data_IF_786733361185
#
_entry.id   IF_786733361185
#
_cell.length_a   1.000
_cell.length_b   1.000
_cell.length_c   1.000
_cell.angle_alpha   90.00
_cell.angle_beta   90.00
_cell.angle_gamma   90.00
#
_symmetry.space_group_name_H-M   'P 1'
#
loop_
_entity.id
_entity.type
_entity.pdbx_description
1 polymer ?
#
# COMPACT_ATOMS: atom_id res chain seq x y z
N UNK A 1 13.00 -37.12 4.90
CA UNK A 1 13.30 -38.70 5.09
C UNK A 1 13.39 -39.08 6.71
N UNK A 2 14.73 -38.59 7.16
CA UNK A 2 15.02 -39.09 9.01
C UNK A 2 13.84 -39.19 10.19
N UNK A 3 12.77 -38.13 9.65
CA UNK A 3 11.44 -38.02 10.34
C UNK A 3 10.88 -39.03 9.84
N UNK A 4 10.58 -39.73 8.96
CA UNK A 4 9.72 -40.62 8.17
C UNK A 4 10.35 -42.23 8.80
N UNK A 5 12.06 -42.08 8.76
CA UNK A 5 12.41 -43.49 8.94
C UNK A 5 12.42 -43.64 10.90
N UNK A 6 12.27 -42.24 11.08
CA UNK A 6 12.18 -42.38 13.18
C UNK A 6 10.63 -42.76 13.38
N UNK A 7 10.01 -42.66 12.54
CA UNK A 7 8.63 -43.48 12.85
C UNK A 7 7.80 -41.67 13.25
N UNK A 8 8.19 -40.72 13.29
CA UNK A 8 7.82 -39.43 13.89
C UNK A 8 6.71 -39.06 12.63
N UNK A 9 7.02 -39.01 11.53
CA UNK A 9 6.01 -38.53 10.73
C UNK A 9 5.46 -39.89 9.88
N UNK A 10 4.33 -40.35 9.64
CA UNK A 10 3.72 -41.23 8.80
C UNK A 10 4.25 -40.42 6.98
N UNK A 11 4.31 -41.81 6.78
CA UNK A 11 4.25 -41.46 5.05
C UNK A 11 3.03 -41.47 4.46
N UNK A 12 2.31 -41.98 5.05
CA UNK A 12 0.79 -41.50 4.75
C UNK A 12 0.47 -39.76 4.64
N UNK A 13 0.91 -39.37 5.09
CA UNK A 13 1.16 -37.94 5.44
C UNK A 13 1.99 -37.11 4.21
N UNK A 14 3.07 -37.69 4.00
CA UNK A 14 3.67 -37.49 2.82
C UNK A 14 2.87 -37.63 1.78
N UNK A 15 2.95 -38.75 0.90
CA UNK A 15 1.70 -39.20 0.18
C UNK A 15 0.56 -38.17 -0.11
N UNK A 16 0.18 -37.61 1.15
CA UNK A 16 -1.04 -36.97 0.97
C UNK A 16 -1.02 -35.51 0.25
N UNK A 17 0.28 -35.06 0.69
CA UNK A 17 1.33 -33.28 0.53
C UNK A 17 1.27 -33.89 -1.13
N UNK A 18 1.96 -35.21 -1.34
CA UNK A 18 2.80 -35.39 -2.57
C UNK A 18 1.05 -35.53 -3.82
N UNK A 19 0.08 -36.49 -3.41
CA UNK A 19 -0.76 -36.53 -4.19
C UNK A 19 -1.54 -34.76 -4.53
N UNK A 20 -1.51 -34.17 -3.46
CA UNK A 20 -2.18 -32.70 -3.95
C UNK A 20 -1.05 -31.68 -4.74
N UNK A 21 -0.33 -31.84 -4.49
CA UNK A 21 0.86 -31.25 -5.88
C UNK A 21 0.85 -31.85 -6.70
N UNK A 22 1.03 -32.61 -7.54
CA UNK A 22 1.22 -33.59 -8.63
C UNK A 22 -0.79 -33.53 -9.73
N UNK A 23 -1.36 -33.74 -8.28
CA UNK A 23 -3.24 -33.59 -8.75
C UNK A 23 -3.06 -32.30 -9.58
N UNK A 24 -2.47 -30.91 -9.28
CA UNK A 24 -2.71 -29.78 -9.98
C UNK A 24 -1.89 -29.60 -11.13
N UNK A 25 -0.36 -30.19 -11.37
CA UNK A 25 0.53 -30.75 -12.50
C UNK A 25 -0.10 -31.06 -13.28
N UNK A 26 -1.27 -32.92 -13.08
CA UNK A 26 -2.04 -33.67 -13.87
C UNK A 26 -2.92 -32.33 -14.25
N UNK A 27 -3.41 -31.31 -13.62
CA UNK A 27 -4.90 -30.67 -13.91
C UNK A 27 -4.05 -30.15 -15.17
N UNK A 28 -2.85 -29.20 -14.80
CA UNK A 28 -2.81 -28.22 -15.96
C UNK A 28 -1.81 -28.83 -16.99
N UNK A 29 -1.93 -30.46 -17.11
CA UNK A 29 -1.30 -30.95 -18.49
C UNK A 29 0.15 -31.11 -18.34
N UNK A 30 1.09 -31.07 -17.52
CA UNK A 30 2.47 -30.68 -17.29
C UNK A 30 2.87 -31.77 -17.70
N UNK A 31 2.67 -32.70 -17.43
CA UNK A 31 3.04 -34.36 -18.33
C UNK A 31 3.26 -34.07 -20.15
N UNK A 32 1.66 -34.06 -20.32
CA UNK A 32 1.34 -34.06 -21.40
C UNK A 32 1.85 -33.15 -22.51
N UNK A 33 2.28 -31.86 -21.71
CA UNK A 33 2.68 -30.87 -22.76
C UNK A 33 3.10 -29.94 -21.99
N UNK A 34 4.42 -30.00 -21.36
CA UNK A 34 5.36 -28.82 -20.72
C UNK A 34 5.31 -27.89 -21.61
N UNK A 35 5.53 -27.30 -22.67
CA UNK A 35 5.38 -26.11 -23.55
C UNK A 35 4.68 -25.41 -23.48
N UNK A 36 4.67 -24.19 -23.60
CA UNK A 36 3.96 -22.79 -23.79
C UNK A 36 4.42 -22.09 -25.27
N UNK A 37 3.12 -21.81 -26.13
CA UNK A 37 3.32 -21.46 -27.60
C UNK A 37 3.19 -19.77 -27.22
N UNK A 38 4.88 -19.33 -27.40
CA UNK A 38 5.47 -17.75 -26.67
C UNK A 38 4.64 -16.60 -27.55
N UNK A 39 3.42 -17.29 -29.17
CA UNK A 39 2.79 -16.28 -29.46
C UNK A 39 1.57 -16.22 -29.07
N UNK A 40 1.35 -17.31 -28.15
CA UNK A 40 -0.01 -17.38 -27.60
C UNK A 40 0.42 -16.46 -26.05
N UNK A 41 1.33 -16.72 -25.73
CA UNK A 41 1.45 -16.03 -23.96
C UNK A 41 1.41 -14.35 -24.74
N UNK A 42 2.25 -13.85 -26.03
CA UNK A 42 2.31 -12.26 -25.74
C UNK A 42 0.40 -12.11 -26.17
N UNK A 43 0.21 -13.29 -26.57
CA UNK A 43 -1.85 -12.11 -26.72
C UNK A 43 -2.42 -12.70 -25.44
N UNK A 44 -2.25 -13.33 -24.80
CA UNK A 44 -2.75 -13.47 -23.25
C UNK A 44 -1.99 -12.00 -21.79
N UNK A 45 -0.91 -12.44 -22.17
CA UNK A 45 -0.38 -11.73 -21.06
C UNK A 45 -0.53 -10.39 -21.42
N UNK A 46 -1.17 -9.57 -20.58
CA UNK A 46 -1.96 -7.89 -20.47
C UNK A 46 -3.17 -7.78 -21.71
N UNK A 47 -3.46 -8.74 -22.25
CA UNK A 47 -4.71 -8.81 -22.67
C UNK A 47 -5.70 -7.83 -21.97
N UNK A 48 -6.57 -6.77 -22.78
CA UNK A 48 -7.23 -6.12 -22.58
C UNK A 48 -8.39 -6.07 -21.55
N UNK A 49 -9.05 -7.23 -21.89
CA UNK A 49 -10.25 -7.67 -21.44
C UNK A 49 -9.88 -8.22 -19.67
N UNK A 50 -8.80 -8.77 -19.70
CA UNK A 50 -7.79 -9.01 -18.32
C UNK A 50 -7.40 -8.00 -17.74
N UNK A 51 -7.15 -7.02 -18.54
CA UNK A 51 -6.35 -5.78 -17.41
C UNK A 51 -7.31 -5.24 -17.04
N UNK A 52 -8.94 -4.95 -18.14
CA UNK A 52 -9.65 -4.12 -16.90
C UNK A 52 -10.50 -5.00 -15.74
N UNK A 53 -10.26 -6.07 -15.70
CA UNK A 53 -10.95 -6.69 -14.52
C UNK A 53 -10.00 -6.87 -13.49
N UNK A 54 -7.88 -6.68 -13.55
CA UNK A 54 -7.68 -6.05 -12.70
C UNK A 54 -7.46 -4.88 -12.15
N UNK A 55 -7.79 -3.64 -13.35
CA UNK A 55 -7.93 -2.56 -12.81
C UNK A 55 -8.94 -1.99 -11.78
N UNK A 56 -10.37 -3.18 -11.90
CA UNK A 56 -11.12 -2.73 -11.20
C UNK A 56 -11.11 -3.84 -10.06
N UNK A 57 -9.95 -4.54 -9.78
CA UNK A 57 -9.95 -4.96 -8.52
C UNK A 57 -8.48 -4.31 -7.91
N UNK A 58 -8.18 -3.68 -8.60
CA UNK A 58 -7.14 -2.48 -7.37
C UNK A 58 -7.59 -1.58 -7.07
N UNK A 59 -8.96 -0.99 -8.06
CA UNK A 59 -9.57 -0.08 -7.05
C UNK A 59 -10.84 -1.04 -5.92
N UNK A 60 -11.40 -1.66 -6.26
CA UNK A 60 -11.82 -2.64 -5.12
C UNK A 60 -11.32 -2.33 -3.81
N UNK A 61 -10.12 -2.89 -4.14
CA UNK A 61 -8.96 -2.94 -3.19
C UNK A 61 -8.99 -2.15 -2.19
N UNK A 62 -8.44 -0.77 -2.56
CA UNK A 62 -8.74 0.72 -2.00
C UNK A 62 -9.47 1.22 -0.38
N UNK A 63 -8.37 0.81 0.23
CA UNK A 63 -9.45 1.10 1.54
C UNK A 63 -9.47 2.62 2.09
N UNK A 64 -10.33 3.79 2.11
CA UNK A 64 -10.54 4.86 2.48
C UNK A 64 -10.42 4.60 4.10
N UNK A 65 -9.52 4.87 4.66
CA UNK A 65 -9.21 5.11 6.47
C UNK A 65 -9.60 6.09 7.17
N UNK A 66 -9.31 7.45 6.28
CA UNK A 66 -9.47 8.38 6.75
C UNK A 66 -10.12 9.56 5.54
N UNK A 67 -11.04 10.82 6.08
CA UNK A 67 -11.46 11.73 5.23
C UNK A 67 -12.41 12.64 6.04
N UNK A 68 -11.40 13.78 6.40
CA UNK A 68 -11.54 14.93 6.82
C UNK A 68 -12.54 16.18 5.91
N UNK A 69 -13.56 15.51 4.82
CA UNK A 69 -14.47 15.88 3.86
C UNK A 69 -13.50 16.85 2.79
N UNK A 70 -12.72 16.34 2.41
CA UNK A 70 -11.69 16.73 1.38
C UNK A 70 -11.94 15.84 0.22
N UNK A 71 -11.98 14.25 0.05
CA UNK A 71 -12.40 13.49 -0.88
C UNK A 71 -13.69 13.14 -1.55
N UNK A 72 -14.53 13.13 -2.49
CA UNK A 72 -13.40 13.17 -3.48
C UNK A 72 -13.43 14.46 -3.60
N UNK A 73 -11.72 14.84 -4.46
CA UNK A 73 -11.65 15.94 -4.74
C UNK A 73 -12.49 16.54 -5.88
N UNK A 74 -12.76 18.08 -5.44
CA UNK A 74 -13.53 18.94 -6.68
C UNK A 74 -12.73 19.21 -8.13
N UNK A 75 -13.73 18.53 -8.72
CA UNK A 75 -13.29 19.04 -10.80
C UNK A 75 -13.10 20.32 -10.72
N UNK A 76 -11.84 20.77 -11.06
CA UNK A 76 -11.93 22.33 -11.49
C UNK A 76 -12.57 22.77 -12.40
N UNK A 77 -13.59 23.79 -12.36
CA UNK A 77 -14.38 24.49 -13.14
C UNK A 77 -14.34 25.43 -14.45
N UNK A 78 -14.47 25.06 -15.47
CA UNK A 78 -14.07 26.24 -16.88
C UNK A 78 -12.64 26.51 -17.30
N UNK A 79 -12.16 27.17 -16.76
CA UNK A 79 -10.29 27.52 -17.03
C UNK A 79 -9.70 27.65 -15.43
N UNK A 80 -10.05 27.18 -14.33
CA UNK A 80 -9.49 26.61 -13.07
C UNK A 80 -8.74 25.75 -13.35
N UNK A 81 -7.35 26.16 -12.71
CA UNK A 81 -6.55 24.96 -12.37
C UNK A 81 -6.12 24.52 -10.97
N UNK A 82 -6.05 23.54 -10.90
CA UNK A 82 -5.98 22.93 -9.18
C UNK A 82 -4.58 22.16 -9.33
N UNK A 83 -3.60 23.01 -8.22
CA UNK A 83 -2.60 22.97 -8.08
C UNK A 83 -1.87 21.85 -7.22
N UNK A 84 -1.63 20.43 -7.80
CA UNK A 84 -0.99 19.42 -7.16
C UNK A 84 0.14 19.19 -7.14
N UNK A 85 0.83 19.13 -5.70
CA UNK A 85 1.92 18.59 -5.30
C UNK A 85 2.40 17.36 -4.84
N UNK A 86 2.69 16.46 -5.57
CA UNK A 86 2.59 14.84 -5.28
C UNK A 86 4.24 14.21 -5.00
N UNK A 87 4.29 13.29 -4.28
CA UNK A 87 5.58 12.24 -3.88
C UNK A 87 5.13 10.96 -3.82
N UNK A 88 5.47 9.79 -4.17
CA UNK A 88 5.82 8.73 -4.28
C UNK A 88 4.76 8.15 -5.54
N UNK A 89 4.60 9.29 -6.81
CA UNK A 89 3.62 8.77 -7.53
C UNK A 89 4.87 8.95 -8.98
N UNK A 90 3.90 8.56 -10.16
CA UNK A 90 4.78 8.38 -11.39
C UNK A 90 3.84 9.60 -11.92
N UNK A 91 4.60 10.87 -12.06
CA UNK A 91 3.77 12.06 -12.73
C UNK A 91 3.54 12.04 -14.18
N UNK A 92 3.86 11.05 -14.88
CA UNK A 92 3.76 10.62 -16.20
C UNK A 92 2.23 10.68 -16.52
N UNK A 93 1.38 10.29 -15.41
CA UNK A 93 -0.21 10.02 -15.58
C UNK A 93 -0.90 11.04 -15.83
N UNK A 94 -0.40 12.39 -15.42
CA UNK A 94 -0.91 13.51 -15.68
C UNK A 94 -0.27 14.15 -16.52
N UNK A 95 0.07 13.44 -17.48
CA UNK A 95 0.45 14.14 -19.02
C UNK A 95 -0.92 14.00 -20.17
N UNK A 96 -1.82 12.72 -19.52
CA UNK A 96 -2.94 12.96 -20.50
C UNK A 96 -4.07 13.67 -20.62
N UNK A 97 -4.74 13.77 -21.47
CA UNK A 97 -5.64 15.13 -21.63
C UNK A 97 -6.70 15.63 -20.50
N UNK A 98 -6.76 14.28 -20.46
CA UNK A 98 -7.97 14.54 -19.13
C UNK A 98 -7.19 15.11 -18.17
N UNK A 99 -6.36 15.50 -17.87
CA UNK A 99 -5.91 16.21 -16.73
C UNK A 99 -5.15 17.72 -16.86
N UNK A 100 -5.35 18.14 -18.05
CA UNK A 100 -5.00 19.11 -18.41
C UNK A 100 -5.72 20.38 -17.54
N UNK A 101 -6.33 20.59 -16.91
CA UNK A 101 -6.72 21.35 -15.70
C UNK A 101 -6.04 21.21 -14.53
N UNK A 102 -4.91 20.15 -14.43
CA UNK A 102 -4.24 20.02 -13.07
C UNK A 102 -2.26 20.63 -12.94
N UNK A 103 -1.81 21.25 -12.54
CA UNK A 103 -1.00 21.91 -12.83
C UNK A 103 -0.24 20.58 -11.78
N UNK A 104 0.83 19.66 -11.84
CA UNK A 104 1.71 19.14 -11.30
C UNK A 104 2.73 19.52 -10.88
N UNK A 105 3.02 19.20 -9.66
CA UNK A 105 4.70 19.37 -9.06
C UNK A 105 4.64 18.45 -8.43
N UNK A 106 6.20 17.46 -9.13
CA UNK A 106 6.97 16.48 -8.52
C UNK A 106 7.62 16.89 -7.53
N UNK A 107 7.65 16.51 -6.21
CA UNK A 107 8.38 16.70 -4.71
C UNK A 107 9.38 15.43 -5.00
N UNK A 108 9.72 14.36 -6.09
CA UNK A 108 10.72 13.75 -6.08
C UNK A 108 12.23 14.07 -5.67
N UNK A 109 13.06 13.67 -5.79
CA UNK A 109 14.34 13.69 -5.52
C UNK A 109 15.13 12.90 -5.19
N UNK A 110 16.68 13.00 -5.18
CA UNK A 110 17.54 11.97 -4.94
C UNK A 110 18.33 12.08 -4.02
N UNK A 111 18.75 11.75 -3.04
CA UNK A 111 19.68 12.30 -1.52
C UNK A 111 20.74 11.42 -1.90
N UNK A 112 20.96 10.25 -2.78
CA UNK A 112 21.90 9.90 -2.73
C UNK A 112 22.98 11.01 -3.99
N UNK A 113 22.17 11.28 -4.75
CA UNK A 113 22.73 12.76 -5.40
C UNK A 113 22.73 13.95 -4.40
N UNK A 114 22.63 13.86 -3.57
CA UNK A 114 22.83 15.33 -2.18
C UNK A 114 21.72 16.14 -2.58
N UNK A 115 20.96 16.06 -3.23
CA UNK A 115 19.38 16.57 -3.93
C UNK A 115 18.65 16.76 -2.50
N UNK A 116 18.07 17.91 -2.43
CA UNK A 116 17.12 18.06 -1.55
C UNK A 116 15.27 18.23 -1.98
N UNK A 117 14.79 18.21 -0.82
CA UNK A 117 13.03 18.60 -1.14
C UNK A 117 13.06 19.83 -2.37
N UNK A 118 12.26 19.46 -3.19
CA UNK A 118 11.90 21.13 -4.10
C UNK A 118 11.15 21.53 -3.25
N UNK A 119 11.29 23.22 -3.92
CA UNK A 119 10.73 23.84 -3.05
C UNK A 119 9.11 23.87 -3.42
N UNK A 120 8.24 23.58 -2.39
CA UNK A 120 7.09 23.81 -2.51
C UNK A 120 6.29 25.62 -2.56
N UNK A 121 5.17 25.51 -3.89
CA UNK A 121 4.63 26.76 -3.58
C UNK A 121 3.58 26.63 -2.76
N UNK A 122 3.54 27.87 -1.53
CA UNK A 122 2.38 28.40 -0.83
C UNK A 122 0.95 28.58 -1.78
N UNK A 123 1.04 28.20 -3.15
CA UNK A 123 -0.47 28.47 -3.79
C UNK A 123 -0.34 26.79 -4.33
N UNK A 124 -0.05 25.97 -3.30
CA UNK A 124 -0.52 24.40 -3.62
C UNK A 124 -1.66 24.27 -3.36
N UNK A 125 -2.25 24.18 -3.68
CA UNK A 125 -4.00 23.63 -3.83
C UNK A 125 -4.39 22.11 -2.41
N UNK A 126 -3.59 21.40 -3.16
CA UNK A 126 -3.52 19.91 -2.25
C UNK A 126 -2.00 19.30 -2.81
N UNK A 127 -2.04 18.31 -1.52
CA UNK A 127 -0.91 17.28 -1.62
C UNK A 127 -0.91 16.06 -1.28
N UNK A 128 -0.49 15.15 -2.71
CA UNK A 128 -0.85 14.17 -2.44
C UNK A 128 0.76 13.53 -2.57
N UNK A 129 0.55 12.09 -1.71
CA UNK A 129 1.62 11.82 -1.00
C UNK A 129 1.95 9.86 -1.21
N UNK A 130 2.51 9.58 -1.91
CA UNK A 130 1.98 8.05 -1.85
C UNK A 130 3.07 7.75 -1.06
N UNK A 131 2.90 6.79 0.19
CA UNK A 131 3.87 6.53 1.28
C UNK A 131 3.62 4.44 1.04
N UNK A 132 5.44 4.70 1.16
CA UNK A 132 5.73 2.74 1.06
C UNK A 132 6.60 2.71 1.96
N UNK A 133 6.55 1.38 2.91
CA UNK A 133 7.37 0.82 3.72
C UNK A 133 7.56 -0.31 3.44
N UNK A 134 9.17 -0.14 3.52
CA UNK A 134 10.08 -1.21 3.05
C UNK A 134 11.28 -1.62 4.48
N UNK A 135 11.24 -2.99 4.61
CA UNK A 135 12.14 -3.19 5.58
C UNK A 135 13.39 -3.72 4.53
N UNK A 136 14.72 -3.44 4.80
CA UNK A 136 15.98 -3.82 4.54
C UNK A 136 16.94 -4.56 5.05
N UNK A 137 16.32 -5.23 6.27
CA UNK A 137 17.26 -6.26 7.03
C UNK A 137 17.20 -7.59 6.37
N UNK A 138 18.09 -7.59 5.85
CA UNK A 138 18.33 -9.00 5.13
C UNK A 138 17.93 -9.29 3.62
N UNK A 139 18.94 -9.54 2.48
CA UNK A 139 18.10 -10.08 1.39
C UNK A 139 17.50 -11.60 1.31
N UNK A 140 17.66 -11.99 2.87
CA UNK A 140 17.75 -13.62 2.71
C UNK A 140 16.22 -13.88 3.30
N UNK A 141 15.36 -12.99 3.61
CA UNK A 141 14.00 -13.23 3.84
C UNK A 141 12.65 -13.26 2.74
N UNK A 142 12.86 -13.90 1.83
CA UNK A 142 12.00 -14.34 0.85
C UNK A 142 10.26 -14.38 1.42
N UNK A 143 10.31 -13.93 2.79
CA UNK A 143 8.66 -14.07 3.48
C UNK A 143 8.50 -13.05 3.73
N UNK A 144 9.72 -11.71 4.42
CA UNK A 144 9.14 -10.50 4.90
C UNK A 144 8.14 -10.39 6.15
N UNK A 145 9.26 -11.10 7.03
CA UNK A 145 8.52 -11.16 8.49
C UNK A 145 9.72 -10.11 9.06
N UNK A 146 8.78 -9.19 9.96
CA UNK A 146 10.16 -8.53 10.98
C UNK A 146 10.86 -9.43 11.98
N UNK A 147 11.72 -9.34 12.17
CA UNK A 147 12.69 -9.30 13.17
C UNK A 147 12.12 -9.68 14.47
N UNK A 148 11.51 -10.60 15.67
CA UNK A 148 11.36 -10.71 16.47
C UNK A 148 11.76 -9.45 17.61
N UNK A 149 13.14 -9.14 17.39
CA UNK A 149 13.77 -7.98 17.41
C UNK A 149 13.47 -6.46 16.95
N UNK A 150 12.52 -6.91 16.03
CA UNK A 150 12.20 -5.19 15.58
C UNK A 150 10.32 -5.02 15.44
N UNK A 151 9.82 -6.25 15.99
CA UNK A 151 8.64 -5.71 16.47
C UNK A 151 7.95 -4.54 17.29
N UNK A 152 9.21 -3.64 17.93
CA UNK A 152 8.94 -2.85 18.43
C UNK A 152 9.21 -1.59 17.34
N UNK A 153 9.18 -1.37 16.17
CA UNK A 153 9.42 -0.46 14.82
C UNK A 153 8.21 -0.64 14.00
N UNK A 154 7.43 -0.63 14.25
CA UNK A 154 5.84 -1.12 13.91
C UNK A 154 4.73 0.57 13.44
N UNK A 155 5.52 0.76 14.53
CA UNK A 155 4.92 2.60 14.23
C UNK A 155 5.98 3.73 12.97
N UNK A 156 4.95 4.50 12.40
CA UNK A 156 5.96 5.13 11.77
C UNK A 156 6.56 6.01 12.78
N UNK A 157 6.69 6.65 13.49
CA UNK A 157 7.60 7.42 14.32
C UNK A 157 8.99 6.48 14.70
N UNK A 158 9.07 5.05 14.93
CA UNK A 158 10.07 4.70 15.35
C UNK A 158 10.49 3.60 13.90
N UNK A 159 9.37 3.55 13.06
CA UNK A 159 10.13 3.19 11.82
C UNK A 159 11.23 4.00 10.78
N UNK A 160 10.84 5.69 11.14
CA UNK A 160 11.87 6.51 10.79
C UNK A 160 12.90 7.16 11.54
N UNK A 161 13.13 6.37 12.43
CA UNK A 161 14.70 5.88 13.20
C UNK A 161 15.21 4.69 13.38
N UNK A 162 14.57 3.62 12.92
CA UNK A 162 14.99 2.73 12.16
C UNK A 162 16.56 2.71 11.17
N UNK A 163 17.52 1.32 11.41
CA UNK A 163 18.05 1.80 10.03
C UNK A 163 17.40 0.56 9.30
N UNK A 164 17.01 -0.62 9.70
CA UNK A 164 16.15 -1.83 8.61
C UNK A 164 14.97 -1.15 8.11
N UNK A 165 13.88 -0.13 8.73
CA UNK A 165 13.50 0.11 7.84
C UNK A 165 12.88 0.86 7.08
N UNK A 166 12.71 1.09 6.07
CA UNK A 166 12.53 2.65 4.82
C UNK A 166 11.26 3.54 4.62
N UNK A 167 10.84 4.54 4.82
CA UNK A 167 9.73 4.81 4.59
C UNK A 167 9.85 5.79 3.43
N UNK A 168 9.57 5.94 2.08
CA UNK A 168 9.69 6.48 1.19
C UNK A 168 8.21 7.08 0.47
N UNK A 169 8.27 8.63 0.43
CA UNK A 169 8.90 9.42 0.86
C UNK A 169 9.22 9.42 2.33
N UNK A 170 10.34 9.72 2.87
CA UNK A 170 10.55 10.32 4.42
C UNK A 170 9.99 10.19 5.05
N UNK A 171 10.18 10.00 6.38
CA UNK A 171 8.49 10.81 7.58
C UNK A 171 8.64 12.39 7.77
N UNK A 172 10.22 12.39 7.75
CA UNK A 172 10.50 14.07 7.83
C UNK A 172 9.71 14.73 6.39
N UNK A 173 10.37 14.22 5.43
CA UNK A 173 9.75 14.78 4.24
C UNK A 173 8.05 15.18 4.19
N UNK A 174 7.11 13.72 4.58
CA UNK A 174 6.15 14.13 4.70
C UNK A 174 5.80 15.48 5.20
N UNK A 175 6.27 15.40 6.75
CA UNK A 175 6.04 16.46 7.56
C UNK A 175 6.45 17.51 7.25
N UNK A 176 7.54 17.84 6.50
CA UNK A 176 7.50 19.54 5.86
C UNK A 176 6.64 19.37 4.69
N UNK A 177 6.46 19.09 3.99
CA UNK A 177 5.16 18.82 2.65
C UNK A 177 3.49 19.18 3.89
N UNK A 178 3.30 18.41 4.47
CA UNK A 178 2.06 18.81 5.79
C UNK A 178 2.19 19.85 6.38
N UNK A 179 3.31 20.35 6.67
CA UNK A 179 3.76 21.73 7.42
C UNK A 179 3.46 23.20 6.39
N UNK A 180 3.80 22.69 5.53
CA UNK A 180 4.31 23.83 4.21
C UNK A 180 2.65 23.82 3.33
N UNK A 181 2.24 23.03 3.16
CA UNK A 181 0.90 22.84 2.19
C UNK A 181 0.02 22.70 3.06
N UNK A 182 -0.52 22.33 4.42
CA UNK A 182 -1.32 22.15 5.43
C UNK A 182 -1.37 20.98 5.43
N UNK A 183 -1.83 20.23 6.53
CA UNK A 183 -2.67 18.97 6.87
C UNK A 183 -4.08 18.87 6.24
N UNK A 184 -4.27 19.79 6.39
CA UNK A 184 -6.05 19.66 5.73
C UNK A 184 -6.14 19.72 4.45
N UNK A 185 -5.00 20.16 3.68
CA UNK A 185 -5.01 19.84 2.06
C UNK A 185 -3.86 18.61 1.98
N UNK A 186 -3.22 17.84 2.79
CA UNK A 186 -2.42 16.74 2.63
C UNK A 186 -3.38 14.92 2.62
N UNK A 187 -3.27 14.39 1.40
CA UNK A 187 -3.86 13.16 1.18
C UNK A 187 -2.56 12.46 1.33
N UNK A 188 -2.76 11.37 2.12
CA UNK A 188 -1.60 9.99 1.80
C UNK A 188 -2.14 8.85 1.79
N UNK A 189 -1.52 8.45 0.65
CA UNK A 189 -1.71 6.86 0.03
C UNK A 189 -0.73 6.25 0.92
N UNK A 190 -1.09 5.17 1.64
CA UNK A 190 0.36 3.83 2.28
C UNK A 190 -0.08 2.80 1.76
N UNK A 191 1.05 2.48 1.29
CA UNK A 191 0.53 0.69 1.09
C UNK A 191 1.54 -0.27 2.39
N UNK A 192 0.42 -0.96 2.28
CA UNK A 192 0.67 -1.83 3.53
C UNK A 192 1.06 -3.19 2.55
N UNK A 193 2.00 -3.72 3.31
CA UNK A 193 2.30 -4.85 2.78
C UNK A 193 2.46 -5.80 4.17
N UNK A 194 1.91 -4.95 5.36
CA UNK A 194 1.61 -5.64 6.75
C UNK A 194 1.19 -4.56 7.16
N UNK A 195 0.15 -5.48 8.47
CA UNK A 195 -0.40 -3.88 9.27
C UNK A 195 0.95 -3.01 9.93
N UNK A 196 0.96 -1.43 10.13
CA UNK A 196 1.27 -0.40 10.41
C UNK A 196 0.92 0.01 11.46
N UNK A 197 1.29 0.67 12.86
CA UNK A 197 1.25 1.23 13.65
C UNK A 197 1.08 2.62 13.02
N UNK A 198 -0.26 3.49 12.73
CA UNK A 198 -0.33 5.07 12.52
C UNK A 198 -0.32 5.79 13.67
N UNK A 199 0.99 5.82 14.32
CA UNK A 199 0.77 6.82 15.90
C UNK A 199 1.05 8.29 15.77
N UNK A 200 0.32 8.62 16.97
CA UNK A 200 -0.16 10.23 16.97
C UNK A 200 1.55 10.95 16.69
N UNK A 201 2.37 10.58 17.29
CA UNK A 201 3.72 11.19 17.08
C UNK A 201 4.44 11.28 15.38
N UNK A 202 3.95 10.78 15.15
CA UNK A 202 4.66 10.82 13.60
C UNK A 202 3.82 12.14 12.62
N UNK A 203 2.55 12.31 13.05
CA UNK A 203 1.46 13.26 12.52
C UNK A 203 0.87 12.82 11.38
N UNK A 204 0.89 11.94 10.63
CA UNK A 204 0.39 11.29 9.32
C UNK A 204 -1.12 11.69 9.61
N UNK A 205 -1.74 11.07 10.98
CA UNK A 205 -2.94 11.20 11.68
C UNK A 205 -3.75 12.76 11.46
N UNK A 206 -3.02 13.79 10.97
CA UNK A 206 -3.57 15.19 10.86
C UNK A 206 -4.03 15.21 9.55
N UNK A 207 -3.31 14.39 8.86
CA UNK A 207 -3.83 14.26 7.11
C UNK A 207 -5.32 14.61 6.50
N UNK A 208 -5.76 15.04 5.49
CA UNK A 208 -7.08 15.35 5.21
C UNK A 208 -7.95 14.21 4.86
N UNK A 209 -6.81 13.14 4.06
CA UNK A 209 -7.76 11.85 3.71
C UNK A 209 -6.59 10.76 3.78
N UNK A 210 -6.79 9.60 4.41
CA UNK A 210 -5.58 8.28 4.51
C UNK A 210 -6.33 7.39 3.34
N UNK A 211 -5.54 7.11 2.86
CA UNK A 211 -6.06 5.69 1.83
C UNK A 211 -5.05 4.61 2.11
N UNK A 212 -5.21 3.22 2.20
CA UNK A 212 -4.66 1.95 2.58
C UNK A 212 -4.94 1.35 1.15
N UNK A 213 -3.58 1.04 0.78
CA UNK A 213 -3.21 -0.09 -0.92
C UNK A 213 -2.14 -0.68 -0.35
N UNK A 214 -3.22 -1.85 -1.29
CA UNK A 214 -2.50 -3.25 -0.89
C UNK A 214 -1.42 -3.49 -2.79
N UNK A 215 -0.64 -2.66 -3.48
CA UNK A 215 0.05 -3.06 -4.40
C UNK A 215 -0.65 -2.75 -5.69
N UNK A 216 -1.54 -1.43 -5.51
CA UNK A 216 -2.60 -0.87 -6.59
C UNK A 216 -1.86 -0.09 -7.47
N UNK A 217 -2.35 0.60 -8.56
CA UNK A 217 -1.51 1.49 -9.08
C UNK A 217 -2.12 2.97 -8.94
N UNK A 218 -1.28 3.66 -9.86
CA UNK A 218 -1.34 5.10 -9.10
C UNK A 218 -2.58 5.99 -9.62
N UNK A 219 -3.08 5.16 -11.04
CA UNK A 219 -4.19 5.23 -11.57
C UNK A 219 -5.57 5.47 -11.06
N UNK A 220 -5.29 3.83 -10.28
CA UNK A 220 -6.29 3.23 -9.07
C UNK A 220 -6.49 4.29 -7.85
N UNK A 221 -5.48 4.73 -7.50
CA UNK A 221 -5.31 5.52 -6.33
C UNK A 221 -6.20 7.08 -6.96
N UNK A 222 -6.02 7.56 -7.66
CA UNK A 222 -6.25 8.44 -8.56
C UNK A 222 -7.91 8.60 -8.46
N UNK A 223 -8.14 7.47 -9.68
CA UNK A 223 -9.66 7.13 -9.63
C UNK A 223 -10.63 7.31 -8.45
N UNK A 224 -10.26 6.93 -6.94
CA UNK A 224 -10.45 7.33 -6.19
C UNK A 224 -10.71 8.50 -5.59
N UNK A 225 -9.71 9.51 -5.54
CA UNK A 225 -8.91 10.57 -5.22
C UNK A 225 -10.14 11.69 -5.66
N UNK A 226 -10.12 11.29 -6.75
CA UNK A 226 -10.77 12.76 -7.67
C UNK A 226 -12.58 11.86 -8.38
N UNK A 227 -12.49 10.68 -7.02
CA UNK A 227 -14.20 10.19 -6.96
C UNK A 227 -14.86 9.68 -8.46
N UNK A 228 -14.06 8.89 -9.50
CA UNK A 228 -14.47 8.32 -10.87
C UNK A 228 -14.57 7.05 -9.98
N UNK A 229 -14.54 6.27 -8.87
CA UNK A 229 -14.63 5.48 -8.33
C UNK A 229 -15.08 5.31 -6.80
N UNK A 230 -16.35 5.08 -6.41
CA UNK A 230 -16.40 5.30 -4.86
C UNK A 230 -15.62 4.49 -3.79
N UNK A 231 -14.46 4.41 -2.98
CA UNK A 231 -13.86 3.28 -2.46
C UNK A 231 -14.86 2.42 -1.68
N UNK A 232 -14.72 1.02 -1.70
CA UNK A 232 -15.30 -0.02 -1.09
C UNK A 232 -15.05 -0.98 -0.57
N UNK A 233 -13.39 -0.77 -0.53
CA UNK A 233 -12.20 -1.41 0.38
C UNK A 233 -12.54 -1.67 1.74
N UNK A 234 -12.13 -2.88 2.51
CA UNK A 234 -12.44 -2.88 3.70
C UNK A 234 -11.33 -3.82 4.34
N UNK A 235 -10.70 -3.25 5.63
CA UNK A 235 -9.60 -3.58 6.11
C UNK A 235 -9.47 -5.41 6.09
N UNK A 236 -8.36 -5.99 5.93
CA UNK A 236 -8.89 -7.04 5.95
C UNK A 236 -7.72 -7.91 7.44
N UNK A 237 -7.64 -7.00 8.32
CA UNK A 237 -7.27 -6.91 9.65
C UNK A 237 -7.23 -5.95 10.27
N UNK A 238 -6.94 -5.42 11.17
CA UNK A 238 -7.47 -4.57 12.09
C UNK A 238 -5.84 -3.81 12.28
N UNK A 239 -6.24 -2.48 12.89
CA UNK A 239 -4.84 -1.71 12.77
C UNK A 239 -4.60 -1.14 14.54
N UNK A 240 -3.65 -1.37 14.86
CA UNK A 240 -3.51 -0.82 16.50
C UNK A 240 -3.23 0.21 16.83
N UNK A 241 -3.79 0.84 17.73
CA UNK A 241 -3.27 2.01 17.99
C UNK A 241 -1.87 2.84 18.48
N UNK A 242 -0.92 1.99 19.03
CA UNK A 242 0.28 1.72 19.53
C UNK A 242 1.31 0.50 19.20
N UNK A 243 2.46 0.48 19.07
CA UNK A 243 3.06 -0.43 19.71
C UNK A 243 3.32 -1.32 20.68
N UNK A 244 2.76 -0.63 22.12
CA UNK A 244 2.84 -1.42 22.84
C UNK A 244 1.10 -2.34 22.93
N UNK A 245 0.41 -1.91 21.66
CA UNK A 245 -0.94 -2.59 21.54
C UNK A 245 -0.65 -4.03 21.45
N UNK A 246 -0.29 -3.69 20.24
CA UNK A 246 0.92 -5.08 19.15
C UNK A 246 1.67 -5.87 19.78
N UNK A 247 2.27 -5.70 21.21
CA UNK A 247 3.38 -6.50 21.76
C UNK A 247 2.57 -6.93 22.65
N UNK A 248 1.41 -6.55 23.66
CA UNK A 248 0.62 -7.09 24.59
C UNK A 248 -0.42 -7.84 23.98
N UNK A 249 -0.95 -8.13 22.59
CA UNK A 249 -1.65 -8.55 21.98
C UNK A 249 -1.36 -10.52 21.93
N UNK A 250 -2.21 -11.45 22.24
CA UNK A 250 -1.91 -12.73 22.30
C UNK A 250 -1.79 -13.21 20.58
N UNK A 251 -0.80 -13.78 19.72
CA UNK A 251 0.05 -14.21 18.81
C UNK A 251 -1.23 -14.65 18.31
N UNK A 252 -2.52 -15.25 18.71
CA UNK A 252 -3.68 -16.48 18.02
C UNK A 252 -4.85 -15.60 18.31
N UNK A 253 -4.90 -14.55 19.22
CA UNK A 253 -6.30 -13.63 18.90
C UNK A 253 -6.27 -13.07 18.03
N UNK A 254 -7.31 -12.93 17.59
CA UNK A 254 -7.87 -11.87 16.39
C UNK A 254 -8.01 -10.82 16.84
N UNK A 255 -7.71 -9.44 16.11
CA UNK A 255 -7.82 -8.01 16.74
C UNK A 255 -7.27 -7.75 17.62
N UNK A 256 -7.51 -6.37 18.06
CA UNK A 256 -7.23 -5.83 19.24
C UNK A 256 -8.87 -5.70 20.13
N UNK A 257 -8.68 -5.44 21.75
CA UNK A 257 -9.33 -4.66 22.19
C UNK A 257 -10.01 -3.52 21.75
N UNK A 258 -10.67 -2.74 22.03
CA UNK A 258 -11.42 -1.46 21.63
C UNK A 258 -10.58 0.04 21.86
N UNK A 259 -9.99 -0.01 22.93
CA UNK A 259 -9.36 0.69 23.13
C UNK A 259 -7.42 0.71 22.78
N UNK A 260 -7.27 -0.46 22.29
CA UNK A 260 -5.99 -0.42 21.70
C UNK A 260 -6.40 -0.69 20.36
N UNK A 261 -7.51 -0.26 19.70
CA UNK A 261 -7.90 -0.69 18.38
C UNK A 261 -8.01 1.39 17.66
N UNK A 262 -6.97 1.01 16.19
CA UNK A 262 -6.96 2.27 15.60
C UNK A 262 -8.48 2.12 14.59
N UNK A 263 -8.34 1.45 13.59
CA UNK A 263 -9.19 1.10 12.88
C UNK A 263 -9.77 -0.70 13.22
N UNK A 264 -10.69 -0.94 13.07
CA UNK A 264 -10.90 -2.37 13.16
C UNK A 264 -11.32 -2.96 12.09
N UNK A 265 -11.22 -4.72 11.97
CA UNK A 265 -11.35 -5.29 10.93
C UNK A 265 -12.37 -5.02 9.99
N UNK A 266 -12.39 -4.84 8.89
CA UNK A 266 -13.81 -4.85 8.01
C UNK A 266 -14.00 -2.89 7.81
N UNK A 267 -13.41 -2.55 8.72
CA UNK A 267 -13.38 -1.10 8.65
C UNK A 267 -13.10 -0.19 6.85
N UNK A 268 -13.63 0.74 6.73
CA UNK A 268 -13.49 1.16 5.32
C UNK A 268 -14.72 2.46 5.22
N UNK A 269 -14.11 3.60 5.08
CA UNK A 269 -15.26 4.75 4.59
C UNK A 269 -15.40 4.71 2.84
N UNK A 270 -16.71 5.39 2.38
CA UNK A 270 -17.10 5.21 1.05
C UNK A 270 -17.58 6.96 1.20
N UNK A 271 -17.67 7.31 -0.35
CA UNK A 271 -18.40 8.97 -0.31
C UNK A 271 -19.53 8.57 -0.54
N UNK A 272 -20.24 9.12 0.21
CA UNK A 272 -21.48 9.68 0.62
C UNK A 272 -22.48 9.92 -0.73
#
# INVERSE_FOLDING_TARGET
>A
LNLVEAGKLPESRVNLSVTRLLKEQFELGLFENPYVDPNRAAYLVGNPSFQQKADLAQRKSIVLLQNKTKLPLAQPKGQDTLKIFTMGMNTDLFKEREWSNYKVTSGEYNKAKKETLPAISKETDIAIIRVQVTNNAGNDRRFGGADSTELDFLSFSEMAKSKSWKISPSLEDIQTVMETVGAEKTILSIDFRQPYVLDEASGILNAAGILATFGVSDAAVMDIIMGKFNPTGKLPYALAKSSAAVVKQAPDAPGYPEEDTLFPFGFGLNYK
#
